data_IF_107094740108
#
_entry.id   IF_107094740108
#
_cell.length_a   1.000
_cell.length_b   1.000
_cell.length_c   1.000
_cell.angle_alpha   90.00
_cell.angle_beta   90.00
_cell.angle_gamma   90.00
#
_symmetry.space_group_name_H-M   'P 1'
#
loop_
_entity.id
_entity.type
_entity.pdbx_description
1 polymer ?
#
# COMPACT_ATOMS: atom_id res chain seq x y z
N UNK A 1 -15.76 16.27 2.18
CA UNK A 1 -14.73 15.68 2.20
C UNK A 1 -15.85 14.19 1.75
N UNK A 2 -15.38 13.88 0.43
CA UNK A 2 -16.00 12.23 -0.60
C UNK A 2 -15.58 11.23 0.62
N UNK A 3 -16.59 10.30 0.80
CA UNK A 3 -16.22 9.46 1.91
C UNK A 3 -15.70 7.91 0.53
N UNK A 4 -15.02 7.29 0.92
CA UNK A 4 -14.41 6.63 0.12
C UNK A 4 -14.47 4.78 0.35
N UNK A 5 -14.72 3.93 -0.84
CA UNK A 5 -15.46 2.67 -0.54
C UNK A 5 -14.14 1.62 -0.73
N UNK A 6 -13.86 0.80 -0.05
CA UNK A 6 -12.83 -0.37 0.25
C UNK A 6 -12.05 -0.56 -1.12
N UNK A 7 -12.51 -0.68 -1.96
CA UNK A 7 -11.91 -0.80 -3.40
C UNK A 7 -11.54 0.28 -4.55
N UNK A 8 -11.93 0.93 -4.12
CA UNK A 8 -11.77 2.71 -4.73
C UNK A 8 -10.14 2.90 -3.84
N UNK A 9 -9.99 2.33 -2.34
CA UNK A 9 -8.87 2.62 -1.86
C UNK A 9 -7.56 1.89 -2.18
N UNK A 10 -8.03 0.93 -2.45
CA UNK A 10 -7.34 -0.41 -2.87
C UNK A 10 -6.68 -0.14 -4.21
N UNK A 11 -7.72 0.21 -5.34
CA UNK A 11 -7.93 0.01 -6.89
C UNK A 11 -6.39 1.71 -6.68
N UNK A 12 -6.93 2.37 -5.86
CA UNK A 12 -6.06 4.11 -5.73
C UNK A 12 -4.15 3.89 -5.85
N UNK A 13 -4.25 2.53 -5.02
CA UNK A 13 -2.64 2.52 -4.38
C UNK A 13 -2.06 1.21 -5.45
N UNK A 14 -2.84 0.68 -5.54
CA UNK A 14 -2.34 -0.83 -6.65
C UNK A 14 -2.26 0.28 -7.83
N UNK A 15 -2.80 1.36 -8.78
CA UNK A 15 -2.12 2.15 -9.91
C UNK A 15 -1.34 2.86 -9.79
N UNK A 16 -1.38 3.82 -8.66
CA UNK A 16 -0.42 4.76 -8.16
C UNK A 16 1.00 3.54 -8.57
N UNK A 17 1.05 2.62 -7.96
CA UNK A 17 2.45 1.56 -7.11
C UNK A 17 2.64 1.07 -8.98
N UNK A 18 1.78 0.45 -9.66
CA UNK A 18 1.74 0.00 -11.45
C UNK A 18 2.33 0.95 -12.32
N UNK A 19 1.97 2.43 -12.04
CA UNK A 19 2.08 3.38 -13.07
C UNK A 19 3.60 3.51 -13.18
N UNK A 20 3.71 3.82 -11.45
CA UNK A 20 5.58 4.16 -11.57
C UNK A 20 6.51 2.94 -11.68
N UNK A 21 5.97 1.69 -11.13
CA UNK A 21 6.98 0.29 -11.13
C UNK A 21 7.15 -0.32 -12.20
N UNK A 22 5.70 -0.68 -12.69
CA UNK A 22 5.97 -1.73 -13.53
C UNK A 22 5.37 -1.18 -15.09
N UNK A 23 5.19 -0.33 -15.16
CA UNK A 23 5.14 1.00 -16.28
C UNK A 23 6.71 1.33 -16.53
N UNK A 24 6.80 2.18 -15.48
CA UNK A 24 7.80 3.25 -15.57
C UNK A 24 9.10 2.74 -15.48
N UNK A 25 9.49 1.41 -14.58
CA UNK A 25 10.85 0.68 -14.60
C UNK A 25 10.52 -0.77 -15.04
N UNK A 26 9.43 -1.28 -15.33
CA UNK A 26 9.24 -2.67 -15.36
C UNK A 26 9.93 -3.67 -14.53
N UNK A 27 9.35 -2.92 -13.17
CA UNK A 27 9.00 -4.10 -12.31
C UNK A 27 7.95 -4.84 -12.21
N UNK A 28 7.96 -5.95 -11.63
CA UNK A 28 6.58 -6.74 -11.96
C UNK A 28 6.07 -6.36 -10.43
N UNK A 29 5.01 -6.90 -10.33
CA UNK A 29 3.76 -6.31 -8.79
C UNK A 29 3.11 -7.60 -8.75
N UNK A 30 3.35 -7.85 -7.33
CA UNK A 30 2.39 -9.07 -6.97
C UNK A 30 1.07 -8.34 -5.89
N UNK A 31 0.23 -8.42 -6.14
CA UNK A 31 -0.88 -7.92 -5.48
C UNK A 31 -1.42 -8.92 -4.32
N UNK A 32 -1.95 -8.65 -3.42
CA UNK A 32 -3.10 -9.33 -2.80
C UNK A 32 -4.25 -10.53 -3.54
N UNK A 33 -3.86 -11.95 -3.02
CA UNK A 33 -5.15 -12.71 -3.66
C UNK A 33 -4.46 -13.12 -5.24
N UNK A 34 -3.69 -12.53 -5.45
CA UNK A 34 -2.94 -13.07 -6.77
C UNK A 34 -2.14 -14.09 -7.21
N UNK A 35 -2.10 -14.84 -7.35
CA UNK A 35 -0.76 -15.83 -7.75
C UNK A 35 0.60 -15.47 -8.62
N UNK A 36 1.34 -15.90 -7.89
CA UNK A 36 2.32 -15.13 -8.74
C UNK A 36 3.91 -15.97 -8.98
N UNK A 37 4.67 -16.50 -9.56
CA UNK A 37 5.87 -17.46 -10.08
C UNK A 37 6.70 -16.55 -9.89
N UNK A 38 7.60 -15.99 -8.84
CA UNK A 38 8.55 -15.00 -9.06
C UNK A 38 9.97 -16.16 -9.12
N UNK A 39 9.96 -16.89 -9.31
CA UNK A 39 11.60 -17.93 -9.80
C UNK A 39 11.84 -17.24 -10.94
N UNK A 40 10.77 -16.36 -12.19
CA UNK A 40 11.99 -16.54 -12.85
C UNK A 40 12.04 -14.60 -13.13
N UNK A 41 11.35 -14.36 -11.96
CA UNK A 41 12.32 -12.57 -12.00
C UNK A 41 13.54 -12.44 -10.94
N UNK A 42 14.47 -11.13 -11.23
CA UNK A 42 15.01 -11.14 -10.66
C UNK A 42 14.38 -10.06 -9.40
N UNK A 43 13.59 -9.28 -10.01
CA UNK A 43 12.99 -8.48 -8.91
C UNK A 43 11.56 -7.89 -9.19
N UNK A 44 10.87 -7.69 -7.95
CA UNK A 44 9.62 -7.67 -8.08
C UNK A 44 8.89 -7.10 -6.29
N UNK A 45 8.13 -6.30 -6.81
CA UNK A 45 7.36 -5.46 -5.41
C UNK A 45 5.97 -6.08 -4.86
N UNK A 46 5.53 -6.85 -3.85
CA UNK A 46 4.33 -7.41 -3.13
C UNK A 46 3.97 -6.46 -2.90
N UNK A 47 2.36 -5.87 -2.89
CA UNK A 47 1.81 -5.13 -2.40
C UNK A 47 1.20 -5.48 -1.74
N UNK A 48 0.53 -5.26 0.09
CA UNK A 48 -0.82 -5.73 0.62
C UNK A 48 -1.47 -4.25 1.26
N UNK A 49 -2.42 -4.22 0.82
CA UNK A 49 -3.34 -3.42 1.57
C UNK A 49 -4.41 -4.19 2.41
N UNK A 50 -4.37 -3.15 3.83
CA UNK A 50 -5.18 -4.05 5.06
C UNK A 50 -5.95 -2.76 5.69
N UNK A 51 -6.99 -2.64 5.93
CA UNK A 51 -8.04 -1.89 6.66
C UNK A 51 -7.79 -2.57 8.50
N UNK A 52 -7.58 -1.18 9.43
CA UNK A 52 -7.42 -1.42 11.00
C UNK A 52 -8.55 -1.14 11.16
N UNK A 53 -8.10 -0.27 12.47
CA UNK A 53 -9.53 0.49 13.35
C UNK A 53 -9.96 1.42 13.13
N UNK A 54 -11.86 1.19 13.23
CA UNK A 54 -12.23 2.45 12.77
C UNK A 54 -12.77 3.61 13.94
N UNK A 55 -12.93 4.65 13.81
CA UNK A 55 -13.53 5.65 14.64
C UNK A 55 -14.59 6.18 13.61
N UNK A 56 -15.78 6.53 15.03
CA UNK A 56 -17.04 7.57 14.23
C UNK A 56 -16.38 9.11 13.78
N UNK A 57 -16.87 9.78 13.24
CA UNK A 57 -16.61 10.64 13.29
C UNK A 57 -18.46 11.29 13.46
N UNK A 58 -19.25 10.85 12.70
CA UNK A 58 -20.46 11.48 13.20
C UNK A 58 -21.49 10.27 13.55
N UNK A 59 -22.61 10.54 14.24
CA UNK A 59 -23.50 9.13 14.44
C UNK A 59 -24.23 9.39 13.32
N UNK A 60 -24.97 8.58 13.12
CA UNK A 60 -26.18 8.23 12.17
C UNK A 60 -27.36 8.60 13.31
N UNK A 61 -28.41 9.52 12.94
CA UNK A 61 -29.64 9.32 13.78
C UNK A 61 -31.03 8.94 13.19
N UNK A 62 -31.61 8.32 13.61
CA UNK A 62 -32.99 7.76 13.08
C UNK A 62 -33.32 8.30 12.81
N UNK A 63 -33.69 8.15 11.56
CA UNK A 63 -34.93 8.67 10.49
C UNK A 63 -34.58 10.04 10.24
N UNK A 64 -33.20 10.60 10.56
CA UNK A 64 -32.72 11.91 9.71
C UNK A 64 -32.42 12.03 8.47
N UNK A 65 -32.38 10.82 8.00
CA UNK A 65 -31.61 11.00 6.35
C UNK A 65 -30.06 11.24 6.50
N UNK A 66 -29.53 11.40 7.87
CA UNK A 66 -28.24 11.93 7.81
C UNK A 66 -27.19 10.28 7.69
N UNK A 67 -26.53 10.42 7.24
CA UNK A 67 -25.23 9.26 6.85
C UNK A 67 -24.31 9.16 7.73
N UNK A 68 -23.84 8.25 8.90
CA UNK A 68 -23.03 8.22 9.30
C UNK A 68 -21.39 8.64 9.13
N UNK A 69 -20.60 8.60 9.40
CA UNK A 69 -18.83 8.78 8.71
C UNK A 69 -18.02 8.07 9.47
N UNK A 70 -17.44 7.26 9.23
CA UNK A 70 -16.08 6.65 9.70
C UNK A 70 -14.73 6.82 9.61
N UNK A 71 -13.92 7.49 10.53
CA UNK A 71 -12.54 7.36 10.29
C UNK A 71 -11.76 5.95 10.03
N UNK A 72 -11.62 5.16 9.22
CA UNK A 72 -10.67 4.09 8.62
C UNK A 72 -8.85 4.21 9.01
N UNK A 73 -7.93 3.44 9.62
CA UNK A 73 -7.02 3.55 9.35
C UNK A 73 -6.62 2.40 8.85
N UNK A 74 -5.66 2.71 7.77
CA UNK A 74 -5.73 1.58 7.24
C UNK A 74 -4.08 1.71 7.29
N UNK A 75 -3.66 0.37 6.70
CA UNK A 75 -1.62 0.28 6.45
C UNK A 75 -1.63 -0.66 4.84
N UNK A 76 -0.77 0.42 4.26
CA UNK A 76 -0.26 -0.59 2.90
C UNK A 76 1.26 -0.72 3.34
N UNK A 77 1.58 -2.10 3.02
CA UNK A 77 2.81 -3.05 3.41
C UNK A 77 3.27 -3.30 1.80
N UNK A 78 4.70 -2.70 1.34
CA UNK A 78 5.02 -3.07 0.52
C UNK A 78 6.79 -3.87 0.68
N UNK A 79 6.51 -4.95 -0.21
CA UNK A 79 7.92 -6.05 -0.06
C UNK A 79 8.75 -6.17 -1.63
N UNK A 80 9.63 -5.33 -1.17
CA UNK A 80 11.08 -5.83 -2.19
C UNK A 80 11.84 -6.04 -2.15
N UNK A 81 11.77 -7.20 -3.55
CA UNK A 81 12.52 -8.08 -3.34
C UNK A 81 13.43 -8.17 -4.43
N UNK A 82 14.78 -8.45 -4.20
CA UNK A 82 15.81 -8.19 -4.95
C UNK A 82 16.64 -9.48 -5.19
N UNK A 83 17.70 -9.77 -6.23
CA UNK A 83 18.68 -10.75 -6.09
C UNK A 83 19.23 -10.87 -5.16
N UNK A 84 19.19 -12.16 -4.38
CA UNK A 84 20.63 -12.35 -3.70
C UNK A 84 22.15 -12.42 -3.85
N UNK A 85 22.79 -11.40 -2.97
CA UNK A 85 24.11 -11.61 -3.17
C UNK A 85 24.64 -10.68 -4.16
N UNK A 86 23.79 -9.21 -4.65
CA UNK A 86 24.21 -8.39 -5.14
C UNK A 86 24.22 -7.36 -4.29
N UNK A 87 24.03 -7.11 -3.01
CA UNK A 87 23.81 -6.03 -2.25
C UNK A 87 22.93 -5.44 -2.17
N UNK A 88 22.60 -4.19 -1.20
CA UNK A 88 21.29 -3.86 -1.41
C UNK A 88 20.84 -2.59 -1.82
N UNK A 89 22.15 -1.91 -2.64
CA UNK A 89 21.99 -0.60 -3.99
C UNK A 89 20.58 -0.79 -4.38
N UNK A 90 20.50 -1.87 -5.18
CA UNK A 90 19.19 -1.52 -6.28
C UNK A 90 18.25 -1.74 -5.34
N UNK A 91 17.81 -2.43 -4.21
CA UNK A 91 16.57 -2.71 -3.11
C UNK A 91 16.30 -1.05 -2.82
N UNK A 92 17.46 -0.59 -2.42
CA UNK A 92 17.34 0.73 -1.57
C UNK A 92 16.72 1.75 -2.52
N UNK A 93 17.80 2.12 -3.28
CA UNK A 93 16.93 2.76 -4.74
C UNK A 93 15.50 2.71 -5.35
N UNK A 94 14.60 1.35 -5.22
CA UNK A 94 13.48 1.29 -5.21
C UNK A 94 12.70 1.45 -3.97
N UNK A 95 13.22 1.08 -2.67
CA UNK A 95 12.49 1.61 -1.50
C UNK A 95 12.54 3.53 -1.26
N UNK A 96 13.73 3.76 -1.76
CA UNK A 96 13.51 5.51 -1.75
C UNK A 96 12.33 5.88 -2.69
N UNK A 97 12.61 5.10 -4.14
CA UNK A 97 11.25 5.68 -4.84
C UNK A 97 10.16 5.65 -4.11
N UNK A 98 9.97 4.36 -4.20
CA UNK A 98 8.60 4.34 -3.35
C UNK A 98 8.19 4.96 -2.03
N UNK A 99 8.99 5.49 -1.22
CA UNK A 99 8.50 5.86 -0.06
C UNK A 99 8.45 7.54 -0.38
N UNK A 100 9.29 7.77 -1.78
CA UNK A 100 8.60 9.30 -1.81
C UNK A 100 7.59 9.62 -2.85
N UNK A 101 6.93 7.95 -3.30
CA UNK A 101 5.80 8.33 -4.21
C UNK A 101 4.57 8.18 -3.34
N UNK A 102 4.52 7.99 -2.64
CA UNK A 102 3.39 7.89 -1.08
C UNK A 102 3.64 8.80 0.11
N UNK A 103 4.93 9.43 0.14
CA UNK A 103 5.05 10.15 1.71
C UNK A 103 4.67 11.41 1.61
N UNK A 104 3.07 11.15 2.76
CA UNK A 104 2.30 12.48 2.78
C UNK A 104 1.63 13.05 2.16
N UNK A 105 0.77 12.26 1.07
CA UNK A 105 0.53 12.68 0.10
C UNK A 105 -0.75 12.52 -0.14
N UNK A 106 -2.17 12.91 -0.64
CA UNK A 106 -3.37 12.53 -0.46
C UNK A 106 -3.83 11.72 -2.26
N UNK A 107 -3.93 10.88 -2.14
CA UNK A 107 -4.59 10.31 -3.39
C UNK A 107 -5.93 9.51 -3.79
N UNK A 108 -6.49 10.09 -4.45
CA UNK A 108 -8.38 9.27 -4.79
C UNK A 108 -8.94 9.42 -2.66
N UNK A 109 -8.47 10.51 -1.94
CA UNK A 109 -9.28 11.09 -1.13
C UNK A 109 -8.39 9.97 0.48
N UNK A 110 -7.50 9.36 -0.01
CA UNK A 110 -6.62 8.56 0.81
C UNK A 110 -5.62 9.44 1.29
N UNK A 111 -5.58 9.52 2.33
CA UNK A 111 -4.19 10.22 2.99
C UNK A 111 -3.26 9.62 3.67
N UNK A 112 -2.05 9.56 3.19
CA UNK A 112 -1.05 8.68 3.38
C UNK A 112 -0.16 9.68 4.67
N UNK A 113 0.57 8.63 5.71
CA UNK A 113 1.18 9.05 6.73
C UNK A 113 2.93 9.03 6.01
N UNK A 114 3.94 9.17 7.08
CA UNK A 114 5.22 9.04 6.56
C UNK A 114 5.63 7.79 6.61
N UNK A 115 6.38 7.27 5.48
CA UNK A 115 6.79 6.33 5.02
C UNK A 115 7.50 5.40 6.64
N UNK A 116 7.54 4.43 6.90
CA UNK A 116 8.35 3.61 8.03
C UNK A 116 8.90 2.67 7.18
N UNK A 117 10.43 2.68 7.37
CA UNK A 117 11.36 1.56 6.82
C UNK A 117 12.22 2.31 5.48
N UNK A 118 13.16 1.32 4.87
CA UNK A 118 13.09 -0.19 4.69
C UNK A 118 13.59 -0.93 5.77
N UNK A 119 13.02 -1.83 6.20
CA UNK A 119 13.24 -2.62 6.89
C UNK A 119 13.72 -4.01 6.45
N UNK A 120 15.13 -4.41 6.52
CA UNK A 120 15.83 -5.87 6.47
C UNK A 120 15.14 -6.84 7.23
N UNK A 121 14.61 -7.72 6.04
CA UNK A 121 13.72 -8.98 6.72
C UNK A 121 14.74 -10.46 6.83
N UNK A 122 14.62 -11.07 8.08
CA UNK A 122 14.99 -11.94 8.10
C UNK A 122 15.05 -13.13 7.55
N UNK A 123 13.57 -13.51 7.52
CA UNK A 123 12.94 -14.99 6.82
C UNK A 123 12.84 -14.60 5.45
N UNK A 124 14.00 -14.72 4.01
CA UNK A 124 13.83 -14.61 2.79
C UNK A 124 13.64 -15.52 2.37
N UNK A 125 12.84 -15.43 1.22
CA UNK A 125 12.56 -16.51 -0.14
C UNK A 125 14.22 -17.03 -0.28
N UNK A 126 14.29 -17.87 -0.96
CA UNK A 126 15.27 -18.66 -1.33
C UNK A 126 15.47 -17.43 -2.47
N UNK A 127 16.82 -16.85 -2.49
CA UNK A 127 17.59 -16.72 -3.96
C UNK A 127 16.95 -15.15 -3.87
N UNK A 128 16.43 -14.27 -2.99
CA UNK A 128 15.94 -12.61 -2.95
C UNK A 128 16.43 -12.29 -1.42
N UNK A 129 16.65 -10.94 -1.94
CA UNK A 129 17.13 -9.55 -0.65
C UNK A 129 15.87 -9.23 -0.46
N UNK A 130 15.22 -9.19 0.83
CA UNK A 130 14.02 -8.85 1.11
C UNK A 130 14.04 -7.43 2.29
N UNK A 131 13.41 -6.22 1.69
CA UNK A 131 13.19 -5.07 2.55
C UNK A 131 11.84 -4.50 2.57
N UNK A 132 11.09 -4.37 3.60
CA UNK A 132 9.46 -4.11 3.73
C UNK A 132 9.57 -2.83 4.08
N UNK A 133 8.65 -1.91 3.21
CA UNK A 133 8.60 -0.36 4.02
C UNK A 133 6.56 -0.56 4.30
N UNK A 134 6.71 0.01 5.57
CA UNK A 134 4.62 0.48 5.56
C UNK A 134 4.26 1.53 5.66
N UNK A 135 3.20 1.82 4.94
CA UNK A 135 2.69 2.94 5.21
C UNK A 135 1.22 3.38 5.69
N UNK A 136 0.77 4.32 6.96
CA UNK A 136 -0.19 4.20 7.25
C UNK A 136 -0.87 4.82 6.36
N UNK A 137 -2.70 4.72 6.09
CA UNK A 137 -3.13 6.00 5.65
C UNK A 137 -4.64 6.15 6.21
N UNK A 138 -5.46 7.02 5.82
CA UNK A 138 -6.45 7.22 6.44
C UNK A 138 -7.50 7.26 5.32
N UNK A 139 -8.97 6.99 5.80
CA UNK A 139 -10.01 7.18 4.61
C UNK A 139 -11.11 7.40 5.53
N UNK A 140 -11.93 7.98 4.97
CA UNK A 140 -13.60 8.12 5.80
C UNK A 140 -14.34 7.67 4.48
N UNK A 141 -15.04 7.09 5.24
CA UNK A 141 -16.33 5.65 4.85
C UNK A 141 -17.53 6.11 5.51
N UNK A 142 -18.42 6.23 4.50
CA UNK A 142 -20.17 6.39 4.50
C UNK A 142 -20.82 4.70 5.09
N UNK A 143 -21.68 5.38 6.00
CA UNK A 143 -22.54 3.71 6.17
C UNK A 143 -23.35 3.86 5.35
N UNK A 144 -23.91 2.88 4.47
CA UNK A 144 -24.94 2.59 4.00
C UNK A 144 -26.14 1.90 4.66
N UNK A 145 -27.29 2.90 4.74
CA UNK A 145 -28.64 2.85 5.72
C UNK A 145 -29.12 1.05 4.97
#
# INVERSE_FOLDING_TARGET
>A
MAATNLNTVRAAIEKRLNDEFRIGQNIPIVFNNVPYDASTVDRYIQCVVGFGASEYLTQQAPNSGTTATNLIVGLSTFNIYTEQGLGAGANFDIAKRLRDLFNRITVSDVRFDPPVGPEILQSLPEGKFQTQIRIAFEIYESLTP
#
